data_IF_263307309298
#
_entry.id   IF_263307309298
#
_cell.length_a   1.000
_cell.length_b   1.000
_cell.length_c   1.000
_cell.angle_alpha   90.00
_cell.angle_beta   90.00
_cell.angle_gamma   90.00
#
_symmetry.space_group_name_H-M   'P 1'
#
loop_
_entity.id
_entity.type
_entity.pdbx_description
1 polymer ?
#
# COMPACT_ATOMS: atom_id res chain seq x y z
N UNK A 1 -5.02 6.52 2.39
CA UNK A 1 -5.70 5.57 1.84
C UNK A 1 -5.07 5.31 0.32
N UNK A 2 -4.53 4.00 0.27
CA UNK A 2 -3.86 3.77 -0.72
C UNK A 2 -4.55 2.09 -1.33
N UNK A 3 -4.88 2.03 -2.56
CA UNK A 3 -5.84 0.53 -3.39
C UNK A 3 -4.35 -0.55 -3.01
N UNK A 4 -3.31 -0.03 -3.15
CA UNK A 4 -2.17 -1.36 -3.74
C UNK A 4 -0.77 -1.26 -2.57
N UNK A 5 -0.80 -1.79 -1.88
CA UNK A 5 0.47 -1.26 -1.10
C UNK A 5 1.27 -2.65 -1.15
N UNK A 6 2.51 -2.45 -1.99
CA UNK A 6 3.59 -3.12 -2.20
C UNK A 6 4.44 -3.46 -0.78
N UNK A 7 5.78 -2.40 -1.08
CA UNK A 7 6.66 -1.99 0.25
C UNK A 7 6.20 -1.56 1.40
N UNK A 8 5.04 -0.84 1.30
CA UNK A 8 4.68 0.16 2.34
C UNK A 8 5.42 1.25 2.03
N UNK A 9 6.38 1.43 1.49
CA UNK A 9 7.26 2.81 1.63
C UNK A 9 6.68 3.73 1.47
N UNK A 10 5.71 4.52 0.43
CA UNK A 10 4.95 5.26 0.29
C UNK A 10 4.09 5.45 1.20
N UNK A 11 3.28 4.45 1.92
CA UNK A 11 2.44 4.69 3.09
C UNK A 11 2.73 4.93 3.82
N UNK A 12 4.56 4.12 4.54
CA UNK A 12 5.24 4.80 5.92
C UNK A 12 5.47 6.68 5.52
N UNK A 13 5.94 6.74 4.35
CA UNK A 13 6.42 8.27 4.09
C UNK A 13 5.00 9.38 4.56
N UNK A 14 3.66 8.81 3.80
CA UNK A 14 2.56 9.82 4.47
C UNK A 14 2.51 9.51 5.69
N UNK A 15 2.58 8.22 6.23
CA UNK A 15 2.68 8.16 8.18
C UNK A 15 3.54 9.27 8.29
N UNK A 16 4.45 9.47 8.19
CA UNK A 16 5.34 10.43 8.95
C UNK A 16 5.40 11.84 8.34
N UNK A 17 4.79 12.45 7.45
CA UNK A 17 4.01 13.59 7.13
C UNK A 17 2.84 13.93 8.08
N UNK A 18 2.25 12.98 8.33
CA UNK A 18 1.03 13.16 9.55
C UNK A 18 1.75 13.35 10.85
N UNK A 19 2.47 12.20 11.46
CA UNK A 19 3.40 12.60 12.77
C UNK A 19 4.18 13.48 12.64
N UNK A 20 4.50 14.37 11.89
CA UNK A 20 5.51 15.83 11.69
C UNK A 20 4.22 16.73 11.62
N UNK A 21 3.05 16.47 11.85
CA UNK A 21 2.00 17.70 11.70
C UNK A 21 1.34 17.33 13.03
N UNK A 22 2.03 17.10 13.94
CA UNK A 22 1.19 16.78 15.51
C UNK A 22 0.10 15.39 15.06
N UNK A 23 -0.24 14.78 14.09
CA UNK A 23 -1.27 13.77 14.35
C UNK A 23 -0.87 12.48 15.13
N UNK A 24 -1.79 12.35 16.16
CA UNK A 24 -1.72 11.10 16.66
C UNK A 24 -1.39 9.54 16.29
N UNK A 25 -0.05 8.55 16.14
CA UNK A 25 -0.03 8.01 15.79
C UNK A 25 -1.25 6.81 15.78
N UNK A 26 -2.10 6.90 16.99
CA UNK A 26 -3.38 5.89 17.10
C UNK A 26 -4.46 6.24 16.54
N UNK A 27 -4.68 7.66 16.06
CA UNK A 27 -5.49 8.15 14.99
C UNK A 27 -5.42 7.77 13.86
N UNK A 28 -4.47 7.40 13.37
CA UNK A 28 -4.04 7.12 11.56
C UNK A 28 -4.21 5.56 11.45
N UNK A 29 -5.48 5.77 10.56
CA UNK A 29 -5.96 4.37 10.10
C UNK A 29 -5.53 4.37 8.66
N UNK A 30 -4.75 3.46 7.73
CA UNK A 30 -4.28 2.75 6.50
C UNK A 30 -5.48 2.00 6.25
N UNK A 31 -6.19 2.20 5.42
CA UNK A 31 -7.12 1.37 4.74
C UNK A 31 -6.75 1.09 3.31
N UNK A 32 -6.98 0.02 3.13
CA UNK A 32 -6.11 -0.74 1.45
C UNK A 32 -7.13 -1.44 0.95
N UNK A 33 -7.17 -1.72 -0.28
CA UNK A 33 -7.62 -3.02 -0.76
C UNK A 33 -6.76 -4.27 -0.59
N UNK A 34 -5.58 -4.29 -0.90
CA UNK A 34 -4.73 -5.28 -1.58
C UNK A 34 -3.42 -4.66 -0.69
N UNK A 35 -2.71 -5.95 0.13
CA UNK A 35 -1.83 -5.62 0.35
C UNK A 35 -0.41 -6.80 0.32
N UNK A 36 0.59 -6.23 -0.02
CA UNK A 36 1.95 -7.68 0.57
C UNK A 36 2.02 -7.53 1.84
N UNK A 37 2.84 -8.99 2.05
CA UNK A 37 2.96 -9.65 3.40
C UNK A 37 4.14 -8.51 3.93
N UNK A 38 5.32 -8.49 3.03
CA UNK A 38 5.97 -6.91 3.27
C UNK A 38 5.97 -6.26 3.80
N UNK A 39 4.73 -5.10 3.12
CA UNK A 39 4.41 -4.01 3.24
C UNK A 39 3.68 -3.96 4.40
N UNK A 40 2.86 -4.59 5.08
CA UNK A 40 2.14 -4.78 6.27
C UNK A 40 2.86 -4.65 7.04
N UNK A 41 4.53 -5.89 7.22
CA UNK A 41 5.17 -5.98 7.97
C UNK A 41 5.82 -4.58 8.19
N UNK A 42 6.12 -4.24 7.98
CA UNK A 42 7.44 -3.11 7.28
C UNK A 42 6.08 -1.62 8.10
N UNK A 43 5.02 -1.80 7.54
CA UNK A 43 3.91 -0.70 8.30
C UNK A 43 3.89 -0.79 9.91
N UNK A 44 3.63 -2.25 10.32
CA UNK A 44 3.34 -2.55 11.47
C UNK A 44 4.24 -2.21 12.49
N UNK A 45 6.12 -2.52 11.55
CA UNK A 45 7.08 -2.40 12.76
C UNK A 45 7.46 -0.91 12.74
N UNK A 46 7.06 0.09 11.89
CA UNK A 46 7.78 0.86 11.58
C UNK A 46 6.71 1.94 12.97
N UNK A 47 5.11 1.73 12.92
CA UNK A 47 3.84 2.23 13.16
C UNK A 47 3.40 1.33 14.11
N UNK A 48 3.57 1.01 15.38
CA UNK A 48 2.70 -0.18 15.98
C UNK A 48 1.30 0.50 16.09
N UNK A 49 0.89 1.81 16.92
CA UNK A 49 -0.14 2.30 16.72
C UNK A 49 -1.50 2.51 15.58
N UNK A 50 -0.63 2.19 14.54
CA UNK A 50 -1.63 2.58 13.03
C UNK A 50 -2.49 1.61 12.92
N UNK A 51 -3.50 1.32 12.65
CA UNK A 51 -4.63 0.57 12.74
C UNK A 51 -4.29 0.79 11.24
N UNK A 52 -4.14 -0.55 10.51
CA UNK A 52 -4.30 -1.36 9.11
C UNK A 52 -5.62 -1.82 8.56
N UNK A 53 -6.52 -1.66 7.59
CA UNK A 53 -7.07 -2.47 7.48
C UNK A 53 -6.99 -3.08 5.76
N UNK A 54 -7.38 -3.91 5.66
CA UNK A 54 -7.04 -4.35 4.15
C UNK A 54 -8.27 -5.47 4.01
N UNK A 55 -8.75 -5.25 2.75
CA UNK A 55 -9.16 -6.66 2.00
C UNK A 55 -8.97 -7.71 1.61
N UNK A 56 -7.70 -7.67 1.40
CA UNK A 56 -6.70 -9.08 0.79
C UNK A 56 -5.34 -8.66 1.23
N UNK A 57 -4.97 -9.84 1.19
CA UNK A 57 -3.19 -10.00 1.70
C UNK A 57 -2.58 -10.70 1.05
N UNK A 58 -1.96 -10.46 -0.02
CA UNK A 58 -0.83 -11.39 -0.97
C UNK A 58 0.56 -11.76 -0.53
N UNK A 59 1.24 -12.66 -0.84
CA UNK A 59 2.55 -13.42 0.16
C UNK A 59 3.36 -12.19 -0.74
N UNK A 60 3.69 -12.29 -1.94
CA UNK A 60 4.86 -12.01 -2.50
C UNK A 60 5.18 -10.89 -3.75
N UNK A 61 6.61 -9.79 -3.72
CA UNK A 61 6.18 -9.06 -4.68
C UNK A 61 7.39 -9.33 -5.96
N UNK A 62 7.15 -8.92 -6.74
CA UNK A 62 8.07 -9.27 -7.96
C UNK A 62 9.04 -8.34 -8.09
N UNK A 63 10.03 -8.58 -8.99
CA UNK A 63 11.39 -7.31 -9.21
C UNK A 63 10.71 -5.91 -9.53
N UNK A 64 9.45 -6.45 -9.90
CA UNK A 64 8.98 -4.74 -10.32
C UNK A 64 8.02 -3.84 -9.19
N UNK A 65 7.91 -4.54 -8.21
CA UNK A 65 7.12 -4.33 -7.25
C UNK A 65 5.81 -4.63 -6.93
N UNK A 66 5.28 -5.53 -8.02
CA UNK A 66 4.37 -5.61 -8.32
C UNK A 66 3.84 -6.90 -7.24
N UNK A 67 2.53 -7.41 -6.48
CA UNK A 67 2.44 -7.71 -5.68
C UNK A 67 1.52 -8.74 -6.83
N UNK A 68 1.81 -9.84 -6.15
CA UNK A 68 1.51 -11.44 -7.11
C UNK A 68 0.75 -12.30 -5.77
N UNK A 69 -0.45 -12.84 -6.06
CA UNK A 69 -0.98 -12.92 -7.45
C UNK A 69 -1.17 -11.61 -8.29
N UNK A 70 -1.98 -10.72 -7.05
CA UNK A 70 -1.81 -9.40 -7.43
C UNK A 70 -2.88 -8.99 -8.59
N UNK A 71 -3.36 -7.70 -8.65
CA UNK A 71 -4.29 -7.03 -9.05
C UNK A 71 -3.81 -5.84 -10.83
N UNK A 72 -2.62 -6.31 -10.91
CA UNK A 72 -1.65 -5.30 -11.88
C UNK A 72 -1.72 -3.71 -11.26
N UNK A 73 -1.23 -2.97 -12.19
CA UNK A 73 -1.02 -1.91 -12.19
C UNK A 73 -2.95 -1.21 -12.24
N UNK A 74 -3.32 -0.73 -10.26
CA UNK A 74 -4.28 -0.27 -10.10
C UNK A 74 -4.92 0.72 -10.65
N UNK A 75 -4.24 1.75 -10.61
CA UNK A 75 -4.42 3.28 -11.11
C UNK A 75 -4.64 3.29 -12.48
N UNK A 76 -4.02 2.63 -13.11
CA UNK A 76 -3.73 2.29 -14.85
C UNK A 76 -5.65 1.29 -15.39
N UNK A 77 -5.63 0.69 -14.38
CA UNK A 77 -7.36 -0.28 -14.67
C UNK A 77 -8.18 0.77 -14.12
N UNK A 78 -8.11 1.31 -13.23
CA UNK A 78 -9.02 1.81 -12.41
C UNK A 78 -9.38 3.62 -13.30
N UNK A 79 -8.58 4.42 -13.86
CA UNK A 79 -8.80 5.70 -14.57
C UNK A 79 -8.45 4.89 -16.09
N UNK A 80 -8.69 3.66 -16.88
CA UNK A 80 -8.13 3.15 -18.21
C UNK A 80 -7.39 4.24 -18.87
N UNK A 81 -5.84 3.99 -17.96
CA UNK A 81 -5.11 4.41 -18.84
C UNK A 81 -3.64 3.41 -18.77
N UNK A 82 -4.08 2.30 -19.27
CA UNK A 82 -3.27 1.08 -19.90
C UNK A 82 -2.64 1.81 -21.00
N UNK A 83 -1.94 0.68 -21.43
CA UNK A 83 -0.76 1.34 -22.03
C UNK A 83 -1.61 0.33 -23.49
N UNK A 84 -1.95 0.98 -24.78
CA UNK A 84 -2.87 0.10 -25.37
C UNK A 84 -1.94 -0.73 -26.02
N UNK A 85 -2.57 -2.19 -26.03
CA UNK A 85 -1.32 -3.03 -26.30
C UNK A 85 -1.02 -3.11 -27.86
N UNK A 86 0.44 -2.19 -28.15
CA UNK A 86 0.85 -2.20 -29.39
C UNK A 86 0.77 -3.55 -30.19
N UNK A 87 0.44 -3.92 -30.85
CA UNK A 87 0.35 -5.71 -31.31
C UNK A 87 1.64 -5.94 -32.49
#
# INVERSE_FOLDING_TARGET
>A
MDATVATGAAAIMAIRVLLDHDVPEHNISLVSLLMAEIGVHSIAYAFPQVKIVTSALDPEINEKFYVLPGIGNFGDRYFGTEPADDE
#
